data_IF_116997793468
#
_entry.id   IF_116997793468
#
_cell.length_a   1.000
_cell.length_b   1.000
_cell.length_c   1.000
_cell.angle_alpha   90.00
_cell.angle_beta   90.00
_cell.angle_gamma   90.00
#
_symmetry.space_group_name_H-M   'P 1'
#
loop_
_entity.id
_entity.type
_entity.pdbx_description
1 polymer ?
#
# COMPACT_ATOMS: atom_id res chain seq x y z
N UNK A 1 0.83 11.10 -0.34
CA UNK A 1 1.15 9.85 0.23
C UNK A 1 -0.55 9.14 0.81
N UNK A 2 -0.35 7.61 0.82
CA UNK A 2 -1.60 6.79 0.90
C UNK A 2 -1.41 6.63 2.32
N UNK A 3 -2.17 6.63 3.55
CA UNK A 3 -1.48 6.51 4.48
C UNK A 3 -2.72 5.10 5.12
N UNK A 4 -1.91 3.86 5.52
CA UNK A 4 -2.82 2.99 6.33
C UNK A 4 -3.14 1.43 5.54
N UNK A 5 -2.19 0.83 5.03
CA UNK A 5 -2.50 -0.15 4.59
C UNK A 5 -2.87 -2.05 5.49
N UNK A 6 -2.69 -1.71 6.78
CA UNK A 6 -2.84 -2.23 7.50
C UNK A 6 -4.19 -2.55 7.99
N UNK A 7 -4.74 -3.37 6.61
CA UNK A 7 -6.20 -3.23 6.89
C UNK A 7 -6.79 -3.58 5.25
N UNK A 8 -7.33 -4.99 5.30
CA UNK A 8 -7.36 -5.67 3.84
C UNK A 8 -8.59 -5.15 2.87
N UNK A 9 -9.31 -4.03 3.25
CA UNK A 9 -10.26 -3.16 3.01
C UNK A 9 -9.26 -1.95 2.47
N UNK A 10 -8.24 -2.10 2.58
CA UNK A 10 -7.46 -0.43 2.06
C UNK A 10 -6.53 -0.84 0.92
N UNK A 11 -5.57 -2.15 0.81
CA UNK A 11 -4.58 -2.28 -0.78
C UNK A 11 -5.67 -2.38 -1.79
N UNK A 12 -6.99 -2.69 -1.67
CA UNK A 12 -7.85 -2.20 -3.29
C UNK A 12 -8.10 -0.51 -3.68
N UNK A 13 -7.55 0.44 -2.32
CA UNK A 13 -7.32 1.63 -2.81
C UNK A 13 -6.43 1.94 -3.54
N UNK A 14 -5.16 1.51 -3.13
CA UNK A 14 -3.88 2.22 -3.49
C UNK A 14 -3.73 1.62 -4.94
N UNK A 15 -4.55 0.75 -5.51
CA UNK A 15 -4.72 0.20 -7.17
C UNK A 15 -5.28 0.55 -7.84
N UNK A 16 -6.53 1.17 -7.12
CA UNK A 16 -7.28 2.17 -7.64
C UNK A 16 -7.00 3.81 -8.22
N UNK A 17 -6.02 4.21 -6.97
CA UNK A 17 -5.99 5.44 -6.96
C UNK A 17 -4.62 5.28 -8.00
N UNK A 18 -3.98 4.39 -7.90
CA UNK A 18 -2.92 4.63 -9.36
C UNK A 18 -3.24 4.37 -10.56
N UNK A 19 -4.12 3.56 -10.91
CA UNK A 19 -5.08 3.63 -12.17
C UNK A 19 -6.03 4.69 -12.77
N UNK A 20 -6.14 5.51 -11.88
CA UNK A 20 -7.09 6.50 -11.86
C UNK A 20 -6.05 7.70 -12.08
N UNK A 21 -4.87 7.87 -11.07
CA UNK A 21 -3.90 9.14 -11.56
C UNK A 21 -2.54 8.94 -12.68
N UNK A 22 -2.71 7.52 -12.72
CA UNK A 22 -1.36 7.58 -13.33
C UNK A 22 0.39 7.82 -12.57
N UNK A 23 -0.07 7.85 -11.72
CA UNK A 23 1.21 8.29 -10.58
C UNK A 23 1.79 7.23 -9.97
N UNK A 24 3.18 7.00 -9.68
CA UNK A 24 3.53 5.36 -8.95
C UNK A 24 3.64 6.00 -7.63
N UNK A 25 2.98 5.13 -7.01
CA UNK A 25 2.91 5.06 -5.60
C UNK A 25 4.61 4.82 -4.96
N UNK A 26 5.15 5.68 -3.86
CA UNK A 26 6.38 5.38 -3.75
C UNK A 26 6.25 5.00 -2.37
N UNK A 27 5.72 5.35 -1.30
CA UNK A 27 5.31 5.10 -0.02
C UNK A 27 4.33 4.11 0.33
N UNK A 28 4.54 3.38 1.06
CA UNK A 28 3.16 2.35 2.49
C UNK A 28 3.04 3.18 3.53
N UNK A 29 2.52 3.13 4.49
CA UNK A 29 2.26 3.23 5.94
C UNK A 29 2.21 1.70 6.09
N UNK A 30 2.80 0.95 6.85
CA UNK A 30 3.11 -0.02 7.21
C UNK A 30 2.52 -0.53 9.09
N UNK A 31 2.36 0.83 9.85
CA UNK A 31 2.00 0.94 11.18
C UNK A 31 1.61 2.23 11.28
N UNK A 32 1.48 2.88 12.66
CA UNK A 32 1.30 4.17 13.37
C UNK A 32 2.40 4.90 13.69
N UNK A 33 2.89 4.42 13.72
CA UNK A 33 4.46 5.36 13.84
C UNK A 33 4.96 6.24 12.85
N UNK A 34 5.61 7.15 13.22
CA UNK A 34 5.98 7.94 12.75
C UNK A 34 7.60 7.32 11.46
N UNK A 35 7.82 6.47 12.09
CA UNK A 35 8.80 5.46 11.43
C UNK A 35 8.11 4.43 10.43
N UNK A 36 6.76 4.19 10.49
CA UNK A 36 6.60 3.26 9.69
C UNK A 36 6.32 3.45 8.29
N UNK A 37 7.00 4.46 8.04
CA UNK A 37 7.09 4.58 6.58
C UNK A 37 8.04 3.26 5.87
N UNK A 38 7.74 2.64 4.49
CA UNK A 38 8.05 1.99 3.53
C UNK A 38 8.18 2.37 2.13
N UNK A 39 9.37 1.85 1.26
CA UNK A 39 9.33 1.99 0.18
C UNK A 39 8.36 0.90 -0.85
N UNK A 40 7.58 1.76 -1.54
CA UNK A 40 6.53 0.64 -2.09
C UNK A 40 7.06 -0.50 -2.70
N UNK A 41 7.01 -1.94 -2.40
CA UNK A 41 7.50 -2.24 -3.65
C UNK A 41 6.17 -3.42 -3.96
N UNK A 42 5.73 -3.44 -5.21
CA UNK A 42 4.53 -4.09 -5.81
C UNK A 42 4.56 -5.64 -5.62
N UNK A 43 5.85 -6.49 -5.86
CA UNK A 43 5.50 -7.67 -5.72
C UNK A 43 5.16 -8.16 -4.25
N UNK A 44 5.82 -7.36 -2.92
CA UNK A 44 5.17 -7.61 -1.70
C UNK A 44 4.12 -7.58 -1.35
N UNK A 45 3.81 -6.14 -1.80
CA UNK A 45 2.04 -5.85 -2.08
C UNK A 45 1.61 -6.72 -2.15
N UNK A 46 1.51 -7.44 -3.51
CA UNK A 46 0.47 -8.38 -4.59
C UNK A 46 1.00 -9.28 -3.47
N UNK A 47 1.68 -10.19 -3.24
CA UNK A 47 2.00 -11.32 -2.19
C UNK A 47 1.80 -11.29 -1.02
N UNK A 48 1.51 -10.22 -0.18
CA UNK A 48 0.97 -9.81 0.86
C UNK A 48 -0.56 -10.30 0.66
N UNK A 49 -1.28 -9.24 -0.25
CA UNK A 49 -3.01 -9.13 -0.75
C UNK A 49 -3.46 -10.60 -1.19
N UNK A 50 -2.23 -11.56 -1.99
CA UNK A 50 -3.02 -12.78 -1.31
C UNK A 50 -2.59 -13.85 -1.15
N UNK A 51 -1.57 -13.92 -0.08
CA UNK A 51 -1.47 -14.76 1.41
C UNK A 51 -2.52 -14.39 2.20
N UNK A 52 -3.23 -13.39 2.09
CA UNK A 52 -4.67 -13.39 3.17
C UNK A 52 -4.35 -12.50 4.38
N UNK A 53 -2.86 -11.96 4.75
CA UNK A 53 -2.22 -11.60 5.86
C UNK A 53 -2.44 -12.41 6.96
#
# INVERSE_FOLDING_TARGET
>A
AVAKLDGTSRGGIALAIERELGIPIKLIGVGEGPGDLRDFAPGEFVDSLLEGW
#
